data_IF_336321725115
#
_entry.id   IF_336321725115
#
_cell.length_a   1.000
_cell.length_b   1.000
_cell.length_c   1.000
_cell.angle_alpha   90.00
_cell.angle_beta   90.00
_cell.angle_gamma   90.00
#
_symmetry.space_group_name_H-M   'P 1'
#
loop_
_entity.id
_entity.type
_entity.pdbx_description
1 polymer ?
#
# COMPACT_ATOMS: atom_id res chain seq x y z
N UNK A 1 22.19 -22.54 17.96
CA UNK A 1 20.97 -21.90 18.50
C UNK A 1 19.58 -22.76 17.39
N UNK A 2 19.18 -23.74 18.35
CA UNK A 2 18.33 -24.82 17.75
C UNK A 2 17.30 -24.08 17.08
N UNK A 3 16.74 -23.66 15.51
CA UNK A 3 15.86 -22.61 14.53
C UNK A 3 15.15 -23.59 15.26
N UNK A 4 13.81 -23.51 16.06
CA UNK A 4 12.54 -24.01 15.96
C UNK A 4 12.10 -23.87 13.76
N UNK A 5 12.27 -24.53 12.98
CA UNK A 5 11.79 -24.54 11.94
C UNK A 5 10.22 -24.31 12.08
N UNK A 6 10.06 -23.02 12.55
CA UNK A 6 7.99 -23.22 12.66
C UNK A 6 7.54 -23.73 11.62
N UNK A 7 7.17 -25.06 11.79
CA UNK A 7 6.89 -26.19 10.28
C UNK A 7 5.62 -24.83 9.95
N UNK A 8 5.67 -23.98 9.35
CA UNK A 8 4.63 -22.61 8.75
C UNK A 8 3.91 -23.66 7.83
N UNK A 9 4.36 -24.32 7.02
CA UNK A 9 2.90 -25.10 6.31
C UNK A 9 2.12 -26.17 6.92
N UNK A 10 2.25 -26.74 7.77
CA UNK A 10 1.34 -27.37 8.93
C UNK A 10 0.55 -26.31 9.14
N UNK A 11 0.59 -24.90 10.13
CA UNK A 11 -0.21 -24.05 10.32
C UNK A 11 -0.91 -23.23 9.62
N UNK A 12 -0.54 -22.99 8.20
CA UNK A 12 -1.16 -22.59 7.20
C UNK A 12 -2.16 -23.84 6.52
N UNK A 13 -1.96 -24.98 6.45
CA UNK A 13 -2.70 -25.79 5.98
C UNK A 13 -4.02 -25.80 6.83
N UNK A 14 -4.11 -25.95 8.59
CA UNK A 14 -4.74 -26.01 9.23
C UNK A 14 -5.54 -25.01 9.20
N UNK A 15 -5.21 -23.28 8.84
CA UNK A 15 -5.69 -22.19 8.70
C UNK A 15 -6.31 -22.08 7.09
N UNK A 16 -5.84 -22.88 6.54
CA UNK A 16 -6.89 -22.96 5.00
C UNK A 16 -7.64 -23.48 5.07
N UNK A 17 -8.10 -24.64 5.99
CA UNK A 17 -9.02 -26.14 5.52
C UNK A 17 -10.49 -24.74 6.68
N UNK A 18 -9.94 -23.88 7.93
CA UNK A 18 -10.73 -23.30 8.34
C UNK A 18 -11.24 -22.13 7.83
N UNK A 19 -10.77 -21.55 6.58
CA UNK A 19 -10.90 -20.50 6.20
C UNK A 19 -10.91 -20.58 4.58
N UNK A 20 -11.68 -20.09 3.83
CA UNK A 20 -11.47 -20.35 2.25
C UNK A 20 -10.75 -19.38 1.75
N UNK A 21 -10.63 -20.35 1.08
CA UNK A 21 -9.53 -19.71 -0.24
C UNK A 21 -10.11 -18.87 -1.39
N UNK A 22 -10.63 -17.72 -1.17
CA UNK A 22 -11.40 -16.95 -1.91
C UNK A 22 -11.74 -16.15 -1.40
N UNK A 23 -11.47 -14.54 -1.18
CA UNK A 23 -11.88 -13.75 -0.73
C UNK A 23 -13.28 -13.35 -0.12
N UNK A 24 -13.58 -12.47 1.06
CA UNK A 24 -14.66 -12.32 1.58
C UNK A 24 -15.42 -11.48 0.03
N UNK A 25 -16.68 -11.08 -0.41
CA UNK A 25 -17.22 -10.92 -1.10
C UNK A 25 -17.12 -9.15 -0.71
N UNK A 26 -17.56 -8.82 0.50
CA UNK A 26 -17.46 -7.63 1.35
C UNK A 26 -16.03 -6.62 0.84
N UNK A 27 -15.00 -8.22 1.11
CA UNK A 27 -13.30 -7.38 0.85
C UNK A 27 -13.51 -6.90 -0.59
N UNK A 28 -13.83 -7.54 -1.88
CA UNK A 28 -13.85 -7.23 -3.36
C UNK A 28 -14.84 -5.91 -3.33
N UNK A 29 -16.00 -5.98 -2.82
CA UNK A 29 -17.05 -4.70 -2.83
C UNK A 29 -16.31 -3.75 -2.13
N UNK A 30 -15.74 -3.64 -1.33
CA UNK A 30 -14.97 -2.62 -0.21
C UNK A 30 -13.87 -2.48 -1.51
N UNK A 31 -13.48 -3.07 -1.96
CA UNK A 31 -12.07 -3.07 -2.97
C UNK A 31 -12.34 -1.79 -4.31
N UNK A 32 -13.75 -2.62 -5.32
CA UNK A 32 -14.27 -1.55 -6.23
C UNK A 32 -14.81 -0.46 -5.46
N UNK A 33 -15.37 -0.22 -4.48
CA UNK A 33 -15.51 1.36 -3.95
C UNK A 33 -14.74 2.26 -3.79
N UNK A 34 -13.65 1.23 -3.46
CA UNK A 34 -12.42 2.28 -3.91
C UNK A 34 -11.83 2.98 -4.61
N UNK A 35 -11.81 1.76 -6.12
CA UNK A 35 -11.55 1.79 -7.20
C UNK A 35 -12.50 3.11 -7.58
N UNK A 36 -13.70 2.80 -7.97
CA UNK A 36 -15.15 3.42 -8.80
C UNK A 36 -14.74 5.32 -7.69
N UNK A 37 -14.14 5.36 -6.56
CA UNK A 37 -14.09 6.46 -5.82
C UNK A 37 -12.95 6.95 -6.52
N UNK A 38 -12.02 6.31 -6.41
CA UNK A 38 -10.65 7.24 -6.53
C UNK A 38 -10.15 6.01 -7.96
N UNK A 39 -10.52 6.53 -9.50
CA UNK A 39 -9.87 5.90 -10.56
C UNK A 39 -8.96 6.13 -10.40
N UNK A 40 -7.79 5.19 -11.28
CA UNK A 40 -6.58 5.70 -11.26
C UNK A 40 -6.50 6.73 -12.36
N UNK A 41 -6.92 7.12 -13.09
CA UNK A 41 -7.10 8.42 -14.22
C UNK A 41 -7.15 9.67 -13.41
N UNK A 42 -8.13 9.51 -12.12
CA UNK A 42 -8.54 10.99 -11.10
C UNK A 42 -7.26 11.28 -10.76
N UNK A 43 -6.21 10.50 -10.04
CA UNK A 43 -5.15 10.72 -9.63
C UNK A 43 -4.37 12.04 -9.69
N UNK A 44 -3.91 12.43 -10.80
CA UNK A 44 -3.46 13.61 -11.28
C UNK A 44 -4.01 14.73 -10.83
N UNK A 45 -5.65 14.71 -10.59
CA UNK A 45 -6.37 15.75 -10.74
C UNK A 45 -7.07 15.96 -9.30
N UNK A 46 -6.27 14.92 -8.09
CA UNK A 46 -6.39 15.01 -6.38
C UNK A 46 -6.87 16.63 -6.47
N UNK A 47 -7.78 17.20 -5.70
CA UNK A 47 -7.32 18.15 -5.12
C UNK A 47 -7.17 18.15 -3.14
N UNK A 48 -6.77 19.07 -3.05
CA UNK A 48 -6.45 19.23 -0.90
C UNK A 48 -7.32 18.28 -0.53
N UNK A 49 -8.40 18.90 -0.51
CA UNK A 49 -9.24 18.27 0.06
C UNK A 49 -9.83 16.96 -0.23
N UNK A 50 -9.91 16.67 -1.82
CA UNK A 50 -10.13 15.04 -1.92
C UNK A 50 -9.06 14.02 -1.41
N UNK A 51 -7.82 14.45 -1.28
CA UNK A 51 -6.75 14.00 -1.34
C UNK A 51 -6.40 13.95 0.28
N UNK A 52 -6.42 14.63 1.08
CA UNK A 52 -5.72 14.84 2.41
C UNK A 52 -6.84 14.95 3.38
N UNK A 53 -6.45 13.88 5.00
CA UNK A 53 -7.25 13.88 5.89
C UNK A 53 -7.41 15.28 6.87
N UNK A 54 -8.12 15.36 7.71
CA UNK A 54 -8.40 16.50 8.74
C UNK A 54 -9.66 17.10 8.69
N UNK A 55 -10.16 17.93 7.49
CA UNK A 55 -11.11 18.53 7.44
C UNK A 55 -12.10 17.61 7.67
N UNK A 56 -13.65 18.49 8.08
CA UNK A 56 -15.09 17.85 8.29
C UNK A 56 -15.48 16.89 7.54
N UNK A 57 -15.22 17.25 5.81
CA UNK A 57 -15.64 16.43 4.83
C UNK A 57 -14.58 14.83 4.78
N UNK A 58 -13.95 14.62 5.86
CA UNK A 58 -12.50 13.90 5.11
C UNK A 58 -12.87 12.46 5.20
N UNK A 59 -14.02 12.19 5.26
CA UNK A 59 -14.59 10.71 5.32
C UNK A 59 -14.54 10.01 4.30
N UNK A 60 -14.30 11.62 3.10
CA UNK A 60 -14.25 11.32 1.54
C UNK A 60 -12.98 11.28 0.78
N UNK A 61 -12.43 11.74 1.51
CA UNK A 61 -10.75 11.60 1.33
C UNK A 61 -10.19 10.64 0.53
N UNK A 62 -8.98 10.44 -0.34
CA UNK A 62 -7.96 9.69 -0.49
C UNK A 62 -7.29 8.96 0.51
N UNK A 63 -6.61 9.71 1.31
CA UNK A 63 -6.30 9.08 2.20
C UNK A 63 -6.84 8.50 3.50
N UNK A 64 -8.50 8.98 4.01
CA UNK A 64 -9.10 8.47 4.52
C UNK A 64 -9.52 6.83 4.42
N UNK A 65 -10.09 6.58 3.02
CA UNK A 65 -10.11 5.58 2.65
C UNK A 65 -8.71 4.49 2.42
N UNK A 66 -7.93 5.23 2.48
CA UNK A 66 -6.75 4.25 2.46
C UNK A 66 -6.61 3.60 3.83
N UNK A 67 -6.49 4.90 4.74
CA UNK A 67 -6.60 4.27 6.06
C UNK A 67 -7.75 3.67 7.05
N UNK A 68 -8.69 4.08 6.99
CA UNK A 68 -10.18 3.29 7.70
C UNK A 68 -10.97 2.79 6.93
N UNK A 69 -11.28 2.88 5.67
CA UNK A 69 -12.45 2.26 4.98
C UNK A 69 -11.66 0.92 4.67
N UNK A 70 -10.71 0.90 3.91
CA UNK A 70 -9.80 -0.11 3.13
C UNK A 70 -8.86 -0.86 4.60
N UNK A 71 -9.49 -0.66 5.40
CA UNK A 71 -8.43 -0.85 6.56
C UNK A 71 -8.48 -2.91 6.44
N UNK A 72 -9.72 -3.84 6.55
CA UNK A 72 -9.53 -4.65 6.14
C UNK A 72 -8.95 -5.60 4.69
N UNK A 73 -8.44 -4.44 3.90
CA UNK A 73 -7.66 -5.01 2.61
C UNK A 73 -6.13 -4.51 3.21
N UNK A 74 -5.38 -4.69 4.20
CA UNK A 74 -4.45 -4.08 4.98
C UNK A 74 -4.37 -2.77 5.46
N UNK A 75 -4.10 -3.24 6.86
CA UNK A 75 -3.68 -1.78 7.88
C UNK A 75 -2.56 -1.16 7.56
N UNK A 76 -2.94 0.26 7.33
CA UNK A 76 -2.01 1.03 7.77
C UNK A 76 -1.99 1.71 8.93
N UNK A 77 -2.75 1.50 9.68
CA UNK A 77 -3.67 2.50 11.07
C UNK A 77 -2.17 2.70 12.05
N UNK A 78 -2.04 3.68 12.43
CA UNK A 78 -1.05 3.71 13.45
C UNK A 78 -0.10 4.90 12.74
N UNK A 79 0.72 5.32 14.10
CA UNK A 79 1.13 6.98 13.63
C UNK A 79 0.47 7.96 13.20
N UNK A 80 1.29 8.80 12.84
CA UNK A 80 0.74 10.55 12.51
C UNK A 80 0.30 10.91 11.26
N UNK A 81 -0.91 11.49 11.22
CA UNK A 81 -1.56 11.45 9.56
C UNK A 81 -0.61 12.33 9.03
N UNK A 82 0.81 13.10 9.42
CA UNK A 82 1.96 12.92 8.45
C UNK A 82 2.64 11.76 7.70
N UNK A 83 2.20 11.00 7.81
CA UNK A 83 2.52 9.51 7.03
C UNK A 83 2.16 10.16 5.51
N UNK A 84 1.42 10.59 5.14
CA UNK A 84 0.23 11.04 4.04
C UNK A 84 0.98 12.35 3.45
N UNK A 85 1.72 12.96 4.03
CA UNK A 85 2.81 14.08 4.02
C UNK A 85 1.97 15.45 3.58
N UNK A 86 0.58 14.99 3.58
CA UNK A 86 0.21 16.88 3.47
C UNK A 86 -1.50 16.19 4.36
N UNK A 87 -2.01 17.53 5.30
CA UNK A 87 -2.45 17.23 5.92
C UNK A 87 -3.67 18.73 6.55
N UNK A 88 -4.67 18.48 6.58
CA UNK A 88 -5.38 19.97 7.24
C UNK A 88 -5.09 19.83 8.98
N UNK A 89 -5.15 21.00 9.43
CA UNK A 89 -4.69 20.71 11.10
C UNK A 89 -5.59 21.68 11.29
N UNK A 90 -6.93 21.07 11.90
CA UNK A 90 -8.16 21.79 13.04
C UNK A 90 -7.67 22.78 13.75
N UNK A 91 -6.36 22.74 14.83
CA UNK A 91 -6.33 23.74 15.54
C UNK A 91 -6.05 25.21 14.63
N UNK A 92 -4.97 24.91 13.63
CA UNK A 92 -4.37 25.93 13.03
C UNK A 92 -4.99 26.43 11.94
N UNK A 93 -6.25 25.87 11.62
CA UNK A 93 -7.44 26.11 10.45
C UNK A 93 -6.66 26.64 9.00
N UNK A 94 -5.69 25.73 8.67
CA UNK A 94 -4.56 25.18 7.67
C UNK A 94 -4.24 24.12 7.18
N UNK A 95 -3.67 23.91 6.08
CA UNK A 95 -3.11 23.39 5.35
C UNK A 95 -1.62 23.40 6.07
N UNK A 96 -1.17 21.47 6.76
CA UNK A 96 0.56 21.60 6.29
C UNK A 96 1.08 20.50 5.62
N UNK A 97 2.10 20.63 5.42
CA UNK A 97 2.76 19.62 4.63
C UNK A 97 3.96 19.37 5.51
N UNK A 98 4.86 17.83 5.23
CA UNK A 98 6.18 18.01 5.39
C UNK A 98 7.16 18.85 4.90
N UNK A 99 7.64 19.62 5.49
CA UNK A 99 8.98 20.27 4.67
C UNK A 99 10.23 19.32 4.35
N UNK A 100 10.17 19.86 2.90
CA UNK A 100 11.10 19.03 2.64
C UNK A 100 11.80 20.00 1.24
N UNK A 101 12.41 19.10 0.46
CA UNK A 101 13.63 20.26 -0.46
C UNK A 101 12.35 20.40 -1.75
N UNK A 102 12.43 22.05 -1.79
CA UNK A 102 12.03 22.63 -2.92
C UNK A 102 10.03 22.65 -2.33
N UNK A 103 9.86 22.09 -1.24
CA UNK A 103 8.37 21.96 -1.42
C UNK A 103 7.89 23.58 -0.09
N UNK A 104 6.79 24.17 -1.06
CA UNK A 104 6.87 25.35 -0.52
C UNK A 104 5.28 25.68 0.27
N UNK A 105 4.75 24.82 -0.61
CA UNK A 105 3.09 24.78 -0.01
C UNK A 105 2.68 23.30 0.16
N UNK A 106 1.53 23.31 0.62
CA UNK A 106 0.55 21.72 0.78
C UNK A 106 0.31 21.38 -0.82
N UNK A 107 0.08 22.93 -1.62
CA UNK A 107 0.12 22.69 -3.15
C UNK A 107 0.83 21.72 -3.87
N UNK A 108 2.20 22.34 -2.97
CA UNK A 108 3.68 21.80 -4.20
C UNK A 108 3.47 20.55 -3.64
N UNK A 109 3.29 20.22 -2.60
CA UNK A 109 3.32 18.82 -1.99
C UNK A 109 2.48 17.92 -2.62
N UNK A 110 1.67 18.12 -2.64
CA UNK A 110 0.05 17.41 -3.31
C UNK A 110 0.33 17.10 -4.84
N UNK A 111 1.36 18.25 -5.71
CA UNK A 111 1.75 18.02 -6.78
C UNK A 111 2.53 16.88 -6.74
N UNK A 112 3.64 16.90 -6.43
CA UNK A 112 4.61 15.29 -6.06
C UNK A 112 4.28 14.48 -6.08
N UNK A 113 3.25 13.80 -4.98
CA UNK A 113 2.75 12.81 -4.55
C UNK A 113 1.83 12.71 -5.76
N UNK A 114 1.42 13.27 -6.66
CA UNK A 114 0.22 13.04 -7.31
C UNK A 114 0.97 12.71 -8.51
N UNK A 115 2.20 13.12 -9.18
CA UNK A 115 3.25 12.87 -10.04
C UNK A 115 4.03 11.18 -9.80
N UNK A 116 3.93 10.87 -8.66
CA UNK A 116 4.40 9.83 -7.99
C UNK A 116 3.96 8.76 -7.85
N UNK A 117 2.19 9.12 -7.43
CA UNK A 117 1.16 8.40 -7.79
C UNK A 117 0.59 7.66 -8.82
N UNK A 118 0.88 8.58 -9.67
CA UNK A 118 0.51 8.69 -11.45
C UNK A 118 1.52 7.81 -11.96
N UNK A 119 3.09 7.97 -12.05
CA UNK A 119 4.07 7.63 -12.15
C UNK A 119 4.29 5.77 -11.73
N UNK A 120 3.51 5.61 -10.94
CA UNK A 120 3.43 4.19 -10.01
C UNK A 120 2.96 3.65 -10.31
N UNK A 121 1.50 4.07 -11.04
CA UNK A 121 0.26 3.06 -11.62
C UNK A 121 0.50 3.24 -12.63
N UNK A 122 1.56 3.82 -13.65
CA UNK A 122 1.72 3.79 -15.41
C UNK A 122 2.60 2.29 -15.03
N UNK A 123 3.80 2.64 -14.06
CA UNK A 123 5.21 1.55 -14.66
C UNK A 123 4.44 0.21 -14.20
N UNK A 124 3.19 0.17 -13.36
CA UNK A 124 2.31 -1.43 -13.11
C UNK A 124 2.07 -1.66 -14.54
N UNK A 125 1.00 -0.70 -14.87
CA UNK A 125 -0.03 -1.00 -16.11
C UNK A 125 1.38 -1.57 -17.32
N UNK A 126 2.86 -0.97 -17.55
CA UNK A 126 3.44 -1.01 -17.88
C UNK A 126 4.28 -2.36 -17.66
N UNK A 127 4.03 -3.01 -17.13
CA UNK A 127 4.69 -4.42 -16.44
C UNK A 127 6.35 -4.12 -16.26
N UNK A 128 6.72 -2.50 -15.70
CA UNK A 128 7.93 -2.13 -15.49
C UNK A 128 8.34 -2.35 -13.65
N UNK A 129 8.15 -3.68 -13.19
CA UNK A 129 8.21 -3.82 -12.12
C UNK A 129 9.56 -3.50 -11.06
N UNK A 130 10.62 -3.73 -12.09
CA UNK A 130 12.06 -3.48 -11.50
C UNK A 130 12.48 -1.98 -11.54
N UNK A 131 11.60 -1.29 -11.87
CA UNK A 131 11.78 0.57 -11.69
C UNK A 131 11.08 0.96 -10.51
N UNK A 132 10.07 0.41 -9.85
CA UNK A 132 9.22 0.61 -8.62
C UNK A 132 9.84 1.40 -7.66
N UNK A 133 10.40 0.79 -7.59
CA UNK A 133 11.33 1.60 -6.24
C UNK A 133 12.52 2.53 -6.21
N UNK A 134 12.64 3.06 -7.51
CA UNK A 134 13.34 4.32 -8.02
C UNK A 134 12.10 5.44 -8.30
N UNK A 135 10.84 4.95 -8.13
CA UNK A 135 10.13 6.11 -8.79
C UNK A 135 9.69 7.19 -7.54
N UNK A 136 9.19 8.27 -7.89
CA UNK A 136 9.05 9.47 -6.64
C UNK A 136 10.88 9.57 -6.31
N UNK A 137 10.11 11.04 -6.05
CA UNK A 137 11.15 12.41 -5.94
C UNK A 137 11.91 11.44 -4.20
N UNK A 138 12.76 12.08 -3.36
CA UNK A 138 13.18 12.22 -2.16
C UNK A 138 11.54 11.87 -1.38
N UNK A 139 10.97 12.92 -1.59
CA UNK A 139 9.63 13.36 -0.86
C UNK A 139 8.94 12.41 -0.75
N UNK A 140 8.56 10.78 -2.17
CA UNK A 140 7.15 10.63 -1.94
C UNK A 140 8.30 8.97 -1.83
N UNK A 141 9.24 8.82 -1.48
CA UNK A 141 10.31 7.81 -1.50
C UNK A 141 9.95 7.44 0.04
N UNK A 142 10.17 8.39 1.34
CA UNK A 142 9.83 7.94 2.31
C UNK A 142 8.46 7.36 2.60
N UNK A 143 7.56 7.79 2.19
CA UNK A 143 6.02 7.34 1.96
C UNK A 143 5.62 6.34 1.99
N UNK A 144 6.01 5.33 2.66
CA UNK A 144 5.72 3.92 2.22
C UNK A 144 4.88 3.33 1.79
N UNK A 145 3.44 3.54 3.12
CA UNK A 145 2.34 3.29 2.89
C UNK A 145 1.80 3.99 1.71
N UNK A 146 1.90 4.97 1.57
CA UNK A 146 1.15 5.74 0.48
C UNK A 146 1.68 5.32 -0.81
N UNK A 147 2.92 4.75 -0.94
CA UNK A 147 3.43 3.97 -2.57
C UNK A 147 2.91 2.60 -2.32
N UNK A 148 2.93 1.43 -1.22
CA UNK A 148 2.58 0.49 -1.40
C UNK A 148 1.07 -0.10 -1.41
N UNK A 149 0.23 0.74 -0.56
CA UNK A 149 -1.83 0.79 -0.20
C UNK A 149 -2.12 0.99 -1.47
N UNK A 150 -1.54 1.77 -2.24
CA UNK A 150 -3.15 2.13 -3.58
C UNK A 150 -2.35 0.86 -4.47
N UNK A 151 -1.23 0.71 -4.51
CA UNK A 151 -0.79 -0.22 -5.53
C UNK A 151 -1.74 -1.23 -5.44
N UNK A 152 -1.88 -2.05 -4.10
CA UNK A 152 -2.52 -3.21 -3.67
C UNK A 152 -3.96 -2.85 -4.13
N UNK A 153 -3.89 -1.73 -3.79
CA UNK A 153 -5.85 -1.75 -3.72
C UNK A 153 -6.38 -1.84 -5.46
N UNK A 154 -5.19 -1.45 -6.40
CA UNK A 154 -5.36 -0.85 -8.05
C UNK A 154 -5.26 -2.35 -8.49
N UNK A 155 -4.13 -3.07 -7.75
CA UNK A 155 -3.54 -4.26 -8.45
C UNK A 155 -3.43 -5.53 -7.58
N UNK A 156 -4.68 -5.84 -7.37
CA UNK A 156 -4.25 -6.84 -6.29
C UNK A 156 -3.38 -8.11 -6.37
N UNK A 157 -3.49 -8.49 -7.68
CA UNK A 157 -2.95 -9.70 -8.25
C UNK A 157 -1.20 -9.20 -8.65
N UNK A 158 -0.78 -8.26 -8.22
CA UNK A 158 0.96 -7.89 -8.69
C UNK A 158 1.33 -7.51 -7.23
N UNK A 159 0.78 -7.10 -6.12
CA UNK A 159 1.07 -6.85 -4.81
C UNK A 159 0.39 -7.66 -3.32
N UNK A 160 1.40 -7.86 -2.50
CA UNK A 160 0.65 -7.92 -1.33
C UNK A 160 0.29 -6.95 -0.39
N UNK A 161 -0.95 -7.11 0.50
CA UNK A 161 -0.85 -6.01 1.29
C UNK A 161 -0.23 -5.33 2.54
N UNK A 162 1.24 -5.57 2.47
CA UNK A 162 1.94 -5.12 3.19
C UNK A 162 3.13 -4.05 2.44
N UNK A 163 2.84 -2.43 3.51
CA UNK A 163 3.13 -1.70 3.02
C UNK A 163 4.29 -0.71 3.90
N UNK A 164 5.03 -2.27 4.60
CA UNK A 164 6.59 -1.87 5.86
C UNK A 164 7.52 -2.47 4.90
N UNK A 165 8.55 -2.61 4.43
CA UNK A 165 9.79 -3.14 3.93
C UNK A 165 10.60 -3.96 5.11
N UNK A 166 10.37 -3.74 6.40
CA UNK A 166 11.21 -4.58 7.44
C UNK A 166 10.49 -5.66 7.78
N UNK A 167 8.51 -5.72 7.69
CA UNK A 167 8.23 -6.84 7.32
C UNK A 167 8.30 -7.53 6.49
N UNK A 168 8.37 -7.56 5.05
CA UNK A 168 8.67 -8.11 4.14
C UNK A 168 9.66 -8.63 3.80
N UNK A 169 11.44 -7.91 4.86
CA UNK A 169 12.28 -8.45 5.30
C UNK A 169 12.62 -9.51 6.15
N UNK A 170 11.58 -9.78 7.06
CA UNK A 170 11.35 -10.39 8.10
C UNK A 170 10.65 -11.46 7.47
N UNK A 171 9.50 -11.56 6.75
CA UNK A 171 8.94 -12.93 6.41
C UNK A 171 10.13 -13.57 5.17
N UNK A 172 10.09 -12.65 4.03
CA UNK A 172 11.35 -13.39 3.39
C UNK A 172 12.06 -14.56 4.40
N UNK A 173 13.04 -13.58 4.89
CA UNK A 173 14.06 -14.41 5.72
C UNK A 173 13.72 -15.70 6.54
N UNK A 174 12.33 -15.24 7.06
CA UNK A 174 11.75 -16.30 8.03
C UNK A 174 11.26 -17.92 6.85
N UNK A 175 11.27 -17.29 5.49
CA UNK A 175 10.82 -18.51 4.64
C UNK A 175 12.08 -18.73 3.83
N UNK A 176 13.33 -18.38 4.09
CA UNK A 176 14.87 -18.76 3.56
C UNK A 176 14.81 -18.51 2.62
N UNK A 177 13.89 -16.86 2.14
CA UNK A 177 14.79 -16.51 1.19
C UNK A 177 15.69 -15.10 1.38
N UNK A 178 16.81 -14.50 0.61
CA UNK A 178 17.40 -13.56 0.72
C UNK A 178 16.86 -12.42 -0.02
N UNK A 179 16.23 -10.95 1.14
CA UNK A 179 15.34 -10.19 0.93
C UNK A 179 16.27 -9.28 -0.73
N UNK A 180 15.91 -8.75 -1.78
CA UNK A 180 16.53 -7.66 -2.83
C UNK A 180 15.79 -6.71 -3.12
N UNK A 181 16.39 -6.06 -3.74
CA UNK A 181 15.85 -4.84 -3.90
C UNK A 181 14.85 -3.73 -2.48
N UNK A 182 14.25 -2.92 -2.83
CA UNK A 182 12.79 -2.06 -2.32
C UNK A 182 11.90 -2.39 -1.28
N UNK A 183 11.22 -1.67 -1.48
CA UNK A 183 10.02 -1.89 -1.00
C UNK A 183 8.80 -2.74 -1.67
N UNK A 184 8.53 -2.37 -3.13
CA UNK A 184 8.21 -2.98 -4.27
C UNK A 184 8.63 -4.53 -4.68
N UNK A 185 10.26 -4.14 -4.81
CA UNK A 185 10.85 -5.24 -4.82
C UNK A 185 10.64 -6.53 -3.80
N UNK A 186 10.80 -6.44 -2.78
CA UNK A 186 10.59 -7.17 -1.53
C UNK A 186 8.71 -7.71 -1.78
N UNK A 187 8.33 -7.08 -2.19
CA UNK A 187 6.82 -7.77 -1.86
C UNK A 187 6.26 -8.35 -2.97
N UNK A 188 7.02 -8.08 -4.10
CA UNK A 188 6.69 -9.12 -5.62
C UNK A 188 7.68 -10.39 -5.18
N UNK A 189 8.99 -9.96 -5.05
CA UNK A 189 9.41 -11.60 -4.23
C UNK A 189 8.73 -12.35 -2.97
N UNK A 190 7.92 -12.09 -2.10
CA UNK A 190 6.82 -12.83 -1.38
C UNK A 190 6.28 -13.05 -2.01
N UNK A 191 5.43 -12.31 -3.06
CA UNK A 191 3.96 -12.67 -3.61
C UNK A 191 4.60 -13.87 -4.37
N UNK A 192 5.76 -14.11 -5.33
CA UNK A 192 6.03 -14.95 -6.29
C UNK A 192 6.09 -16.00 -5.59
N UNK A 193 7.31 -15.76 -4.59
CA UNK A 193 7.57 -17.11 -3.75
C UNK A 193 6.43 -17.56 -3.13
N UNK A 194 5.07 -17.61 -2.56
CA UNK A 194 3.86 -17.92 -2.49
C UNK A 194 3.06 -18.75 -2.99
N UNK A 195 3.21 -17.17 -4.27
CA UNK A 195 2.50 -18.65 -5.33
C UNK A 195 3.05 -19.65 -5.80
N UNK A 196 4.13 -19.69 -5.77
CA UNK A 196 5.13 -20.68 -6.06
C UNK A 196 4.78 -21.98 -5.03
N UNK A 197 4.31 -21.81 -4.17
CA UNK A 197 4.24 -22.95 -2.98
C UNK A 197 2.82 -23.54 -3.21
N UNK A 198 2.73 -25.11 -2.89
CA UNK A 198 1.44 -25.70 -3.48
C UNK A 198 0.57 -25.62 -2.58
N UNK A 199 0.82 -24.50 -0.93
CA UNK A 199 -0.37 -24.65 -0.23
C UNK A 199 -1.16 -23.19 -0.70
N UNK A 200 -0.70 -22.37 -1.41
CA UNK A 200 -1.26 -21.06 -1.76
C UNK A 200 -1.69 -21.43 -2.75
N UNK A 201 -2.20 -22.41 -3.70
CA UNK A 201 -2.36 -23.01 -4.99
C UNK A 201 -4.52 -21.91 -4.91
N UNK A 202 -4.34 -21.19 -5.53
CA UNK A 202 -6.08 -21.50 -5.53
C UNK A 202 -6.09 -20.16 -4.78
N UNK A 203 -5.07 -19.42 -3.62
CA UNK A 203 -6.27 -18.62 -2.95
C UNK A 203 -5.83 -17.09 -3.31
N UNK A 204 -6.72 -16.86 -3.27
CA UNK A 204 -7.27 -14.96 -3.61
C UNK A 204 -5.92 -14.02 -2.79
N UNK A 205 -5.33 -13.36 -3.17
CA UNK A 205 -5.01 -11.97 -2.90
C UNK A 205 -5.29 -10.96 -2.06
N UNK A 206 -7.21 -11.01 -2.16
CA UNK A 206 -7.63 -10.34 -1.58
C UNK A 206 -7.99 -10.70 0.25
N UNK A 207 -7.70 -11.77 0.20
CA UNK A 207 -8.16 -12.85 1.61
C UNK A 207 -6.66 -12.49 2.12
#
# INVERSE_FOLDING_TARGET
MNGENLDWRSKLRDWLTRNPKTAPEASRRLREQFVQQFPKEGLAQLTLEQYALGRDDSGKSFCYWLEYETTDLGSILGGNVSKFWVWWDKKKKAWQWIKGIGVQSAADALSLIKQGLTKLVQTVEEARFDQLDEIGDEYLRLASSLRAKPLYLYFPDEFLPISNKDHLTHFLKLLGQSPEGGLHAQNRQLLEYLRAQPEFAGVDTLQ
#
